data_IF_841082919238
#
_entry.id   IF_841082919238
#
_cell.length_a   1.000
_cell.length_b   1.000
_cell.length_c   1.000
_cell.angle_alpha   90.00
_cell.angle_beta   90.00
_cell.angle_gamma   90.00
#
_symmetry.space_group_name_H-M   'P 1'
#
loop_
_entity.id
_entity.type
_entity.pdbx_description
1 polymer ?
#
# COMPACT_ATOMS: atom_id res chain seq x y z
N UNK A 1 24.68 7.67 -11.63
CA UNK A 1 23.71 7.58 -9.83
C UNK A 1 22.57 8.84 -9.98
N UNK A 2 21.25 8.19 -9.82
CA UNK A 2 20.12 9.70 -9.32
C UNK A 2 20.30 10.33 -8.00
N UNK A 3 19.76 11.54 -8.95
CA UNK A 3 20.13 12.46 -7.41
C UNK A 3 19.42 11.64 -5.85
N UNK A 4 18.51 10.88 -5.99
CA UNK A 4 17.98 9.91 -5.45
C UNK A 4 18.79 9.08 -4.43
N UNK A 5 19.46 8.55 -5.18
CA UNK A 5 20.49 7.32 -4.87
C UNK A 5 21.42 8.11 -3.85
N UNK A 6 22.03 9.11 -4.40
CA UNK A 6 23.10 9.92 -3.93
C UNK A 6 22.45 10.28 -2.38
N UNK A 7 21.39 11.19 -2.47
CA UNK A 7 20.48 11.77 -1.42
C UNK A 7 20.47 10.42 -0.20
N UNK A 8 19.64 9.15 -0.72
CA UNK A 8 19.68 8.19 0.48
C UNK A 8 20.53 7.74 0.89
N UNK A 9 22.17 7.69 -0.29
CA UNK A 9 23.01 7.43 0.53
C UNK A 9 23.69 8.00 1.05
N UNK A 10 23.86 9.45 1.60
CA UNK A 10 23.92 10.37 2.65
C UNK A 10 22.85 10.68 3.29
N UNK A 11 21.73 10.42 3.63
CA UNK A 11 21.05 10.52 4.58
C UNK A 11 21.42 9.46 5.58
N UNK A 12 21.89 8.11 4.74
CA UNK A 12 22.62 6.91 5.81
C UNK A 12 23.86 7.26 6.28
N UNK A 13 24.93 8.23 5.49
CA UNK A 13 26.15 8.00 6.27
C UNK A 13 25.93 9.27 7.07
N UNK A 14 24.96 10.29 7.02
CA UNK A 14 24.65 11.38 8.13
C UNK A 14 23.32 11.33 8.36
N UNK A 15 22.81 10.99 9.39
CA UNK A 15 21.12 10.94 9.87
C UNK A 15 20.72 11.87 9.78
N UNK A 16 21.52 13.31 10.62
CA UNK A 16 20.77 14.69 10.62
C UNK A 16 20.20 15.08 9.62
N UNK A 17 20.87 15.00 8.30
CA UNK A 17 20.67 15.71 7.17
C UNK A 17 19.63 14.95 6.62
N UNK A 18 18.92 13.77 7.17
CA UNK A 18 17.73 13.14 6.27
C UNK A 18 16.64 13.93 6.69
N UNK A 19 16.21 15.33 7.28
CA UNK A 19 14.84 15.62 7.42
C UNK A 19 15.32 16.94 6.19
N UNK A 20 16.43 17.27 6.06
CA UNK A 20 16.76 18.52 5.05
C UNK A 20 16.45 17.87 3.22
N UNK A 21 17.00 16.76 3.19
CA UNK A 21 16.96 16.05 1.80
C UNK A 21 15.54 15.32 1.98
N UNK A 22 14.97 14.88 3.06
CA UNK A 22 13.11 14.64 2.56
C UNK A 22 12.49 16.36 2.26
N UNK A 23 12.88 16.97 2.64
CA UNK A 23 12.27 18.16 2.65
C UNK A 23 12.47 18.81 1.04
N UNK A 24 13.61 19.20 0.60
CA UNK A 24 14.19 19.48 -0.52
C UNK A 24 13.20 18.12 -1.97
N UNK A 25 13.55 16.85 -1.19
CA UNK A 25 12.95 15.53 -1.99
C UNK A 25 11.53 16.31 -2.67
N UNK A 26 10.75 16.22 -1.33
CA UNK A 26 9.19 16.80 -1.69
C UNK A 26 8.91 18.04 -2.34
N UNK A 27 9.74 19.31 -2.00
CA UNK A 27 9.63 20.09 -2.74
C UNK A 27 10.12 19.96 -4.29
N UNK A 28 10.72 19.17 -4.59
CA UNK A 28 11.53 19.04 -6.08
C UNK A 28 9.93 18.19 -6.49
N UNK A 29 9.21 17.12 -5.89
CA UNK A 29 8.09 16.50 -6.64
C UNK A 29 7.30 17.32 -6.76
N UNK A 30 6.63 18.29 -6.22
CA UNK A 30 5.55 19.90 -5.95
C UNK A 30 5.91 20.54 -6.78
N UNK A 31 7.36 20.60 -7.53
CA UNK A 31 7.74 21.53 -8.80
C UNK A 31 6.92 20.49 -9.82
N UNK A 32 7.34 19.53 -9.85
CA UNK A 32 7.59 18.26 -10.38
C UNK A 32 6.14 18.39 -11.12
N UNK A 33 5.47 17.86 -10.45
CA UNK A 33 3.74 18.03 -10.63
C UNK A 33 3.53 18.92 -11.27
N UNK A 34 3.38 20.15 -10.58
CA UNK A 34 2.92 21.76 -11.27
C UNK A 34 3.64 21.91 -12.57
N UNK A 35 4.65 21.59 -12.48
CA UNK A 35 4.97 21.42 -14.21
C UNK A 35 4.35 20.41 -15.20
N UNK A 36 4.04 19.11 -14.88
CA UNK A 36 3.49 18.36 -15.15
C UNK A 36 1.96 18.68 -15.97
N UNK A 37 1.24 19.23 -15.07
CA UNK A 37 0.04 19.93 -15.00
C UNK A 37 0.00 20.50 -16.17
N UNK A 38 1.03 21.24 -16.68
CA UNK A 38 0.92 22.24 -17.55
C UNK A 38 1.85 21.92 -18.86
N UNK A 39 2.49 20.90 -18.96
CA UNK A 39 3.37 19.93 -19.46
C UNK A 39 3.26 18.94 -19.37
N UNK A 40 3.11 17.88 -19.75
CA UNK A 40 2.58 16.34 -19.05
C UNK A 40 3.77 15.33 -19.73
N UNK A 41 4.89 15.78 -20.37
CA UNK A 41 6.45 15.67 -21.34
C UNK A 41 7.27 15.60 -20.47
N UNK A 42 7.12 16.28 -19.39
CA UNK A 42 8.44 15.91 -18.11
C UNK A 42 8.25 15.16 -17.10
N UNK A 43 6.44 14.38 -17.23
CA UNK A 43 6.54 13.64 -16.40
C UNK A 43 7.35 11.93 -17.19
N UNK A 44 8.00 11.60 -15.95
CA UNK A 44 8.69 10.16 -16.41
C UNK A 44 8.31 9.11 -15.24
N UNK A 45 8.69 8.03 -16.13
CA UNK A 45 8.39 7.12 -15.12
C UNK A 45 9.65 6.62 -14.22
N UNK A 46 9.42 6.51 -12.87
CA UNK A 46 10.36 6.46 -12.14
C UNK A 46 9.80 5.23 -11.02
N UNK A 47 10.07 4.03 -11.26
CA UNK A 47 10.18 2.70 -10.22
C UNK A 47 10.83 2.92 -8.91
N UNK A 48 9.77 3.74 -7.85
CA UNK A 48 10.33 3.50 -6.33
C UNK A 48 10.53 1.97 -5.55
N UNK A 49 8.74 1.63 -6.34
CA UNK A 49 8.20 0.41 -5.60
C UNK A 49 7.66 -0.82 -6.47
N UNK A 50 8.14 -1.82 -6.08
CA UNK A 50 7.23 -2.86 -6.99
C UNK A 50 6.23 -3.93 -6.27
N UNK A 51 5.00 -4.05 -6.54
CA UNK A 51 4.21 -5.13 -5.36
C UNK A 51 4.13 -5.94 -6.25
N UNK A 52 4.33 -7.11 -5.62
CA UNK A 52 4.82 -8.35 -6.47
C UNK A 52 3.18 -9.59 -6.07
N UNK A 53 2.14 -9.98 -6.20
CA UNK A 53 0.90 -10.90 -5.86
C UNK A 53 1.95 -12.27 -6.42
N UNK A 54 3.03 -12.99 -5.41
CA UNK A 54 3.77 -14.20 -6.22
C UNK A 54 2.50 -15.40 -5.61
N UNK A 55 0.96 -15.16 -5.42
CA UNK A 55 0.25 -16.17 -5.59
C UNK A 55 -1.16 -15.75 -5.38
N UNK A 56 -1.91 -16.60 -6.12
CA UNK A 56 -3.38 -15.94 -6.13
C UNK A 56 -4.27 -16.83 -5.37
N UNK A 57 -4.22 -18.04 -4.87
CA UNK A 57 -4.41 -18.71 -3.51
C UNK A 57 -4.16 -18.19 -2.31
N UNK A 58 -5.41 -18.30 -1.67
CA UNK A 58 -5.99 -17.73 -0.27
C UNK A 58 -6.60 -17.91 0.43
N UNK A 59 -6.55 -18.32 2.03
CA UNK A 59 -6.85 -19.62 3.03
C UNK A 59 -8.90 -18.58 3.17
N UNK A 60 -8.49 -17.19 3.02
CA UNK A 60 -9.82 -16.02 3.52
C UNK A 60 -10.78 -15.88 1.91
N UNK A 61 -11.60 -15.37 2.78
CA UNK A 61 -12.75 -14.96 0.87
C UNK A 61 -13.35 -13.90 1.67
N UNK A 62 -12.18 -12.62 1.44
CA UNK A 62 -12.67 -11.42 2.45
C UNK A 62 -13.69 -10.62 1.35
N UNK A 63 -14.35 -9.85 2.13
CA UNK A 63 -15.81 -9.24 1.47
C UNK A 63 -15.09 -8.64 -0.14
N UNK A 64 -15.98 -8.38 -1.25
CA UNK A 64 -15.41 -7.28 -1.90
C UNK A 64 -14.16 -8.01 -3.06
N UNK A 65 -13.23 -8.79 -2.54
CA UNK A 65 -11.51 -9.02 -2.78
C UNK A 65 -12.53 -10.74 -4.25
N UNK A 66 -11.97 -10.55 -5.49
CA UNK A 66 -11.39 -11.35 -6.05
C UNK A 66 -10.80 -11.88 -6.30
N UNK A 67 -9.55 -11.66 -5.40
CA UNK A 67 -8.44 -12.04 -5.82
C UNK A 67 -8.57 -13.48 -5.49
N UNK A 68 -7.38 -14.67 -6.58
CA UNK A 68 -7.86 -16.00 -6.34
C UNK A 68 -8.89 -17.17 -6.60
N UNK A 69 -10.34 -16.35 -7.00
CA UNK A 69 -11.70 -16.60 -7.13
C UNK A 69 -11.97 -16.17 -8.65
N UNK A 70 -11.89 -15.07 -9.34
CA UNK A 70 -12.35 -14.24 -9.96
C UNK A 70 -11.31 -13.79 -10.76
N UNK A 71 -10.15 -13.07 -10.48
CA UNK A 71 -8.89 -12.47 -11.03
C UNK A 71 -8.15 -13.34 -11.39
N UNK A 72 -7.33 -14.02 -10.72
CA UNK A 72 -6.43 -15.00 -10.95
C UNK A 72 -6.34 -16.64 -10.42
N UNK A 73 -7.54 -16.74 -11.10
CA UNK A 73 -7.50 -18.17 -10.10
C UNK A 73 -6.44 -19.31 -10.77
N UNK A 74 -5.73 -19.78 -9.45
CA UNK A 74 -5.05 -20.86 -9.34
C UNK A 74 -3.74 -19.89 -9.81
N UNK A 75 -3.21 -18.92 -9.97
CA UNK A 75 -2.25 -18.87 -10.60
C UNK A 75 -0.93 -18.67 -9.30
N UNK A 76 0.36 -18.93 -9.48
CA UNK A 76 1.46 -18.89 -8.99
C UNK A 76 2.67 -18.22 -9.27
N UNK A 77 3.16 -17.30 -9.05
CA UNK A 77 4.58 -16.90 -10.07
C UNK A 77 5.96 -17.83 -9.86
N UNK A 78 6.10 -18.64 -10.49
CA UNK A 78 7.17 -19.08 -10.41
C UNK A 78 8.46 -19.10 -10.07
N UNK A 79 9.43 -18.97 -9.01
CA UNK A 79 10.53 -19.06 -8.40
C UNK A 79 11.85 -18.31 -9.73
N UNK A 80 12.00 -19.03 -10.95
CA UNK A 80 12.72 -18.87 -11.67
C UNK A 80 12.40 -16.96 -12.24
N UNK A 81 11.08 -17.21 -12.41
CA UNK A 81 10.52 -15.75 -13.12
C UNK A 81 10.43 -14.86 -12.07
N UNK A 82 10.08 -14.68 -10.67
CA UNK A 82 10.52 -14.19 -9.31
C UNK A 82 11.74 -13.75 -9.71
N UNK A 83 13.27 -14.97 -9.65
CA UNK A 83 14.47 -14.62 -9.56
C UNK A 83 15.45 -13.63 -10.69
N UNK A 84 14.39 -13.85 -11.64
CA UNK A 84 14.37 -12.85 -12.99
C UNK A 84 13.92 -11.51 -12.89
N UNK A 85 13.12 -11.32 -12.33
CA UNK A 85 12.23 -10.03 -11.51
C UNK A 85 13.14 -9.13 -10.78
N UNK A 86 13.92 -10.21 -9.57
CA UNK A 86 14.21 -9.31 -8.25
C UNK A 86 15.70 -8.81 -9.21
N UNK A 87 16.51 -9.70 -9.89
CA UNK A 87 17.80 -9.37 -10.40
C UNK A 87 17.62 -7.67 -11.21
N UNK A 88 16.42 -8.38 -12.19
CA UNK A 88 16.59 -6.93 -13.10
C UNK A 88 15.76 -5.63 -12.02
N UNK A 89 15.11 -5.95 -11.19
CA UNK A 89 14.91 -4.44 -10.36
C UNK A 89 16.08 -4.10 -9.77
N UNK A 90 16.75 -5.25 -8.68
CA UNK A 90 18.26 -4.40 -8.17
C UNK A 90 18.87 -4.09 -9.48
N UNK A 91 19.41 -3.80 -10.48
CA UNK A 91 20.12 -3.96 -11.32
C UNK A 91 19.91 -2.64 -11.94
N UNK A 92 18.36 -2.38 -12.00
CA UNK A 92 17.48 -1.10 -12.22
C UNK A 92 17.52 -0.12 -10.87
N UNK A 93 18.23 -0.21 -9.71
CA UNK A 93 18.04 0.13 -8.32
C UNK A 93 16.78 0.79 -8.03
N UNK A 94 15.94 -0.12 -7.95
CA UNK A 94 14.09 -0.56 -7.59
C UNK A 94 14.75 -0.58 -5.70
N UNK A 95 14.34 0.39 -4.87
CA UNK A 95 14.29 0.41 -3.46
C UNK A 95 13.72 -0.13 -2.87
N UNK A 96 12.64 -0.76 -3.44
CA UNK A 96 11.85 -1.88 -2.55
C UNK A 96 10.62 -2.71 -3.05
N UNK A 97 10.57 -3.88 -2.70
CA UNK A 97 9.32 -4.57 -2.81
C UNK A 97 8.44 -4.93 -2.11
N UNK A 98 7.18 -5.35 -2.01
CA UNK A 98 6.08 -5.69 -1.43
C UNK A 98 5.73 -6.88 -2.18
N UNK A 99 5.71 -7.90 -1.29
CA UNK A 99 5.20 -9.35 -1.28
C UNK A 99 3.87 -8.78 -0.87
N UNK A 100 3.14 -9.84 -1.98
CA UNK A 100 1.00 -10.00 -1.28
C UNK A 100 0.73 -10.82 -2.27
N UNK A 101 -0.89 -10.68 -2.56
CA UNK A 101 -1.54 -11.78 -3.47
C UNK A 101 -2.24 -12.61 -2.94
N UNK A 102 -3.22 -13.52 -2.75
CA UNK A 102 -3.99 -13.89 -2.18
C UNK A 102 -3.91 -13.72 -0.54
N UNK A 103 -3.02 -15.12 -0.31
CA UNK A 103 -2.29 -15.28 0.62
C UNK A 103 -0.50 -15.46 0.48
N UNK A 104 0.46 -14.62 0.76
CA UNK A 104 1.87 -14.73 0.26
C UNK A 104 2.40 -16.04 0.85
N UNK A 105 1.83 -16.25 2.56
CA UNK A 105 2.56 -17.33 3.42
C UNK A 105 2.05 -18.89 2.72
N UNK A 106 1.27 -18.47 1.70
CA UNK A 106 0.96 -20.26 0.97
C UNK A 106 1.91 -20.63 -0.03
N UNK A 107 2.85 -19.57 -0.72
CA UNK A 107 3.50 -19.46 -1.68
C UNK A 107 4.51 -20.91 -1.03
N UNK A 108 5.04 -21.99 -1.47
CA UNK A 108 6.23 -22.90 -0.96
C UNK A 108 7.52 -22.32 -0.64
N UNK A 109 7.71 -21.59 -1.66
CA UNK A 109 8.71 -20.88 -2.10
C UNK A 109 8.80 -19.63 -1.16
N UNK A 110 8.44 -18.95 -0.76
CA UNK A 110 8.40 -17.71 0.14
C UNK A 110 9.70 -16.76 0.62
N UNK A 111 10.12 -17.60 1.37
CA UNK A 111 11.03 -18.00 2.09
C UNK A 111 12.60 -17.43 1.24
N UNK A 112 12.54 -18.27 0.72
CA UNK A 112 13.81 -17.93 -0.72
C UNK A 112 13.83 -16.60 -1.47
N UNK A 113 12.25 -16.56 -1.70
CA UNK A 113 11.93 -15.09 -2.18
C UNK A 113 12.34 -13.79 -1.41
N UNK A 114 12.28 -14.24 -0.35
CA UNK A 114 12.43 -13.01 0.47
C UNK A 114 14.01 -13.18 0.71
N UNK A 115 14.69 -13.87 1.21
CA UNK A 115 15.85 -14.60 0.89
C UNK A 115 16.93 -13.70 -0.23
N UNK A 116 16.50 -14.02 -1.11
CA UNK A 116 16.97 -13.48 -2.67
C UNK A 116 16.92 -12.06 -2.71
N UNK A 117 15.78 -11.50 -2.29
CA UNK A 117 15.41 -10.47 -2.30
C UNK A 117 16.16 -9.70 -1.63
N UNK A 118 16.61 -9.99 -0.01
CA UNK A 118 17.25 -8.84 0.60
C UNK A 118 19.07 -8.81 -0.08
N UNK A 119 19.18 -10.26 0.01
CA UNK A 119 20.94 -10.55 -0.71
C UNK A 119 21.35 -9.78 -1.96
N UNK A 120 20.09 -8.98 -2.88
CA UNK A 120 20.41 -8.25 -4.06
C UNK A 120 20.48 -6.54 -3.54
N UNK A 121 20.05 -6.50 -2.06
CA UNK A 121 20.21 -4.99 -1.53
C UNK A 121 18.90 -4.70 -1.83
N UNK A 122 17.78 -5.34 -2.68
CA UNK A 122 16.65 -4.47 -2.60
C UNK A 122 15.87 -4.94 -1.36
N UNK A 123 15.21 -3.77 -0.80
CA UNK A 123 13.80 -3.50 0.34
C UNK A 123 13.07 -4.41 0.44
N UNK A 124 12.69 -5.36 1.29
CA UNK A 124 11.42 -6.45 1.08
C UNK A 124 10.70 -6.00 2.79
N UNK A 125 9.49 -6.08 1.91
CA UNK A 125 8.10 -6.40 3.01
C UNK A 125 7.37 -6.82 2.45
N UNK A 126 6.43 -7.31 3.45
CA UNK A 126 5.12 -8.63 3.28
C UNK A 126 3.66 -7.59 3.62
N UNK A 127 2.74 -8.23 2.66
CA UNK A 127 1.64 -8.37 3.52
C UNK A 127 0.69 -9.30 3.61
N UNK A 128 0.68 -10.04 4.61
CA UNK A 128 -0.24 -11.02 5.02
C UNK A 128 -1.63 -11.09 5.70
N UNK A 129 -2.24 -11.63 5.64
CA UNK A 129 -3.68 -12.09 7.08
C UNK A 129 -3.09 -12.61 8.12
N UNK A 130 -2.06 -12.80 8.05
CA UNK A 130 -1.47 -13.26 9.03
C UNK A 130 -1.72 -14.37 10.25
N UNK A 131 -2.56 -15.47 9.53
CA UNK A 131 -3.03 -16.42 9.87
C UNK A 131 -2.29 -17.96 10.26
N UNK A 132 -1.37 -17.78 9.41
CA UNK A 132 0.03 -19.18 9.77
C UNK A 132 1.35 -17.99 9.91
N UNK A 133 1.28 -16.72 10.44
CA UNK A 133 2.26 -16.19 10.17
C UNK A 133 3.44 -16.54 11.41
N UNK A 134 3.13 -17.05 12.44
CA UNK A 134 3.90 -17.83 14.16
C UNK A 134 4.67 -19.02 12.99
N UNK A 135 3.76 -19.64 12.50
CA UNK A 135 4.82 -21.12 11.41
C UNK A 135 5.75 -20.45 10.89
N UNK A 136 6.31 -19.52 10.20
CA UNK A 136 7.01 -19.03 9.06
C UNK A 136 7.65 -18.18 9.54
N UNK A 137 7.52 -16.86 10.62
CA UNK A 137 8.39 -15.79 10.60
C UNK A 137 9.82 -16.22 11.46
N UNK A 138 10.43 -17.21 11.88
CA UNK A 138 11.63 -17.48 12.34
C UNK A 138 12.22 -17.55 10.91
N UNK A 139 11.69 -18.48 10.25
CA UNK A 139 12.52 -18.43 8.41
C UNK A 139 12.57 -17.15 8.05
N UNK A 140 11.28 -16.57 7.60
CA UNK A 140 11.17 -15.66 6.92
C UNK A 140 12.43 -13.76 7.79
N UNK A 141 12.45 -13.78 9.21
CA UNK A 141 13.05 -13.46 9.75
C UNK A 141 14.64 -13.44 9.70
N UNK A 142 15.11 -14.83 9.65
CA UNK A 142 16.09 -15.39 8.87
C UNK A 142 16.87 -14.96 7.88
N UNK A 143 15.58 -14.99 6.82
CA UNK A 143 15.94 -14.25 5.58
C UNK A 143 15.73 -12.82 5.34
N UNK A 144 15.63 -12.14 6.73
CA UNK A 144 16.10 -10.62 6.39
C UNK A 144 14.70 -9.87 6.38
N UNK A 145 13.75 -10.45 6.46
CA UNK A 145 12.30 -9.50 6.43
C UNK A 145 12.07 -9.10 7.58
N UNK A 146 11.84 -7.37 8.12
CA UNK A 146 11.52 -6.89 9.22
C UNK A 146 10.52 -6.19 9.13
N UNK A 147 9.50 -5.98 8.16
CA UNK A 147 8.56 -5.16 8.21
C UNK A 147 6.94 -6.23 7.22
N UNK A 148 6.07 -6.23 8.41
CA UNK A 148 4.61 -6.92 7.76
C UNK A 148 3.38 -6.27 8.11
N UNK A 149 2.74 -5.64 7.17
CA UNK A 149 1.43 -5.45 7.34
C UNK A 149 0.28 -6.35 6.77
N UNK A 150 -0.80 -6.04 7.63
CA UNK A 150 -1.64 -6.83 7.96
C UNK A 150 -3.46 -5.80 7.68
N UNK A 151 -4.24 -6.48 6.78
CA UNK A 151 -5.57 -6.47 6.87
C UNK A 151 -6.10 -6.61 8.05
N UNK A 152 -6.90 -5.24 8.59
CA UNK A 152 -7.95 -5.27 9.70
C UNK A 152 -9.51 -4.88 9.31
N UNK A 153 -9.91 -5.82 10.00
CA UNK A 153 -11.46 -5.40 9.42
C UNK A 153 -12.44 -5.62 10.31
N UNK A 154 -12.10 -5.44 12.17
CA UNK A 154 -12.42 -5.28 13.02
C UNK A 154 -12.60 -6.66 14.00
N UNK A 155 -13.13 -6.78 15.21
CA UNK A 155 -12.44 -7.71 15.92
C UNK A 155 -13.72 -8.79 16.19
N UNK A 156 -13.45 -9.80 16.02
CA UNK A 156 -14.20 -10.67 16.61
C UNK A 156 -15.07 -11.62 15.62
N UNK A 157 -16.30 -11.37 15.58
CA UNK A 157 -17.41 -12.04 14.99
C UNK A 157 -17.25 -11.08 13.43
N UNK A 158 -17.46 -9.50 13.85
CA UNK A 158 -17.10 -8.39 12.77
C UNK A 158 -16.05 -9.09 11.74
N UNK A 159 -15.02 -9.35 11.95
CA UNK A 159 -13.44 -9.82 11.32
C UNK A 159 -13.95 -10.88 10.52
N UNK A 160 -14.44 -11.82 11.48
CA UNK A 160 -14.84 -13.59 10.62
C UNK A 160 -15.89 -13.38 9.20
N UNK A 161 -17.03 -12.19 9.66
CA UNK A 161 -17.63 -12.04 8.79
C UNK A 161 -17.11 -11.59 7.57
N UNK A 162 -16.35 -10.29 7.86
CA UNK A 162 -15.67 -9.61 6.44
C UNK A 162 -14.91 -10.54 5.71
N UNK A 163 -13.89 -11.66 6.57
CA UNK A 163 -13.17 -12.69 6.06
C UNK A 163 -14.04 -13.78 5.46
N UNK A 164 -15.23 -13.96 5.61
CA UNK A 164 -16.18 -15.03 5.31
C UNK A 164 -15.94 -16.43 5.91
N UNK A 165 -15.05 -16.85 7.38
CA UNK A 165 -14.59 -17.94 7.63
C UNK A 165 -14.47 -17.66 9.01
N UNK A 166 -15.05 -18.26 9.54
CA UNK A 166 -15.29 -18.02 11.04
C UNK A 166 -13.90 -18.60 11.86
N UNK A 167 -13.94 -18.30 13.24
CA UNK A 167 -12.65 -18.09 14.22
C UNK A 167 -11.54 -17.65 13.59
N UNK A 168 -11.20 -16.91 12.48
CA UNK A 168 -10.14 -16.77 12.00
C UNK A 168 -9.72 -15.18 13.00
N UNK A 169 -10.47 -14.50 13.73
CA UNK A 169 -9.69 -13.09 14.30
C UNK A 169 -9.05 -13.81 14.95
N UNK A 170 -9.79 -15.01 15.70
CA UNK A 170 -8.91 -15.81 17.11
C UNK A 170 -7.52 -16.42 16.81
N UNK A 171 -7.50 -17.33 15.57
CA UNK A 171 -6.22 -17.15 15.10
C UNK A 171 -5.47 -16.80 15.11
N UNK A 172 -5.71 -15.02 14.26
CA UNK A 172 -4.64 -14.21 13.83
C UNK A 172 -4.41 -13.59 15.29
N UNK A 173 -5.01 -13.73 16.22
CA UNK A 173 -4.46 -13.15 17.77
C UNK A 173 -3.89 -14.20 18.22
N UNK A 174 -3.92 -15.36 18.12
CA UNK A 174 -2.93 -16.37 18.80
C UNK A 174 -1.69 -16.15 17.73
N UNK A 175 -1.84 -16.25 16.55
CA UNK A 175 -0.62 -15.76 15.72
C UNK A 175 -0.07 -14.82 15.76
N UNK A 176 -0.28 -13.63 16.18
CA UNK A 176 0.70 -12.60 16.34
C UNK A 176 0.52 -12.51 17.86
N UNK A 177 -0.07 -13.26 18.67
CA UNK A 177 0.54 -13.37 20.24
C UNK A 177 2.26 -14.17 20.14
N UNK A 178 2.16 -15.26 19.44
CA UNK A 178 3.60 -16.32 18.83
C UNK A 178 4.50 -15.37 18.64
N UNK A 179 4.15 -14.48 17.46
CA UNK A 179 5.24 -13.67 16.68
C UNK A 179 5.72 -12.55 18.07
N UNK A 180 5.05 -11.85 18.87
CA UNK A 180 5.19 -10.52 19.62
C UNK A 180 6.29 -11.69 20.85
N UNK A 181 6.06 -12.88 21.47
CA UNK A 181 6.66 -13.15 22.19
C UNK A 181 8.16 -13.32 21.60
N UNK A 182 8.37 -13.06 20.67
CA UNK A 182 10.03 -14.19 19.68
C UNK A 182 10.42 -12.77 19.49
N UNK A 183 9.60 -11.56 18.96
CA UNK A 183 9.90 -10.62 18.10
C UNK A 183 9.73 -9.20 18.62
N UNK A 184 9.76 -8.23 19.34
CA UNK A 184 9.38 -6.97 19.82
C UNK A 184 9.54 -6.30 18.37
N UNK A 185 8.80 -4.75 18.32
CA UNK A 185 8.81 -4.03 17.35
C UNK A 185 10.40 -3.12 17.19
N UNK A 186 11.27 -3.54 17.51
CA UNK A 186 12.57 -3.41 17.07
C UNK A 186 12.76 -4.24 16.53
N UNK A 187 12.31 -5.25 16.61
CA UNK A 187 13.29 -6.27 15.45
C UNK A 187 12.13 -6.98 14.28
N UNK A 188 10.78 -6.62 14.50
CA UNK A 188 9.76 -6.85 13.51
C UNK A 188 8.86 -5.64 13.37
N UNK A 189 8.28 -5.26 12.54
CA UNK A 189 7.23 -3.45 12.35
C UNK A 189 6.34 -4.04 11.85
N UNK A 190 5.46 -3.74 12.50
CA UNK A 190 3.98 -4.59 12.41
C UNK A 190 2.92 -3.36 12.03
N UNK A 191 2.56 -3.34 11.04
CA UNK A 191 1.51 -2.06 10.92
C UNK A 191 -0.07 -2.79 10.09
N UNK A 192 -0.95 -2.57 10.85
CA UNK A 192 -2.22 -2.89 10.93
C UNK A 192 -2.93 -1.88 9.39
N UNK A 193 -3.73 -2.43 8.89
CA UNK A 193 -4.14 -1.47 7.40
C UNK A 193 -5.45 -1.53 7.87
N UNK A 194 -6.34 -0.66 8.45
CA UNK A 194 -7.18 -0.02 8.85
C UNK A 194 -8.55 0.04 7.36
N UNK A 195 -8.91 -0.28 6.81
CA UNK A 195 -9.90 -0.53 6.16
C UNK A 195 -10.65 0.69 6.24
N UNK A 196 -10.76 1.91 6.34
CA UNK A 196 -11.73 2.89 6.24
C UNK A 196 -13.15 2.59 5.70
N UNK A 197 -14.17 1.74 5.74
CA UNK A 197 -15.53 1.57 4.73
C UNK A 197 -16.33 2.17 5.66
N UNK A 198 -18.20 1.93 4.67
CA UNK A 198 -19.04 2.45 5.16
C UNK A 198 -19.49 1.37 6.58
N UNK A 199 -19.03 0.36 6.53
CA UNK A 199 -18.81 -0.23 7.76
C UNK A 199 -18.21 0.36 9.20
N UNK A 200 -16.63 0.48 9.32
CA UNK A 200 -16.15 1.04 9.89
C UNK A 200 -15.83 2.18 10.12
N UNK A 201 -16.85 3.62 9.54
CA UNK A 201 -16.67 4.72 9.37
C UNK A 201 -17.34 4.95 11.07
N UNK A 202 -16.69 4.99 11.67
CA UNK A 202 -17.49 5.18 13.31
C UNK A 202 -15.82 5.27 14.35
N UNK A 203 -16.37 6.05 15.54
CA UNK A 203 -15.31 5.76 16.36
C UNK A 203 -15.06 5.05 16.98
N UNK A 204 -16.17 4.37 17.09
CA UNK A 204 -15.78 2.45 18.03
C UNK A 204 -14.80 1.75 17.21
N UNK A 205 -14.75 1.55 16.26
CA UNK A 205 -14.06 1.03 14.85
C UNK A 205 -12.72 1.32 14.98
N UNK A 206 -12.35 2.91 14.89
CA UNK A 206 -10.96 3.64 14.90
C UNK A 206 -10.88 3.28 16.62
N UNK A 207 -11.18 3.39 17.54
CA UNK A 207 -10.99 2.66 19.04
C UNK A 207 -10.40 1.50 19.12
N UNK A 208 -11.38 0.90 18.46
CA UNK A 208 -10.86 -0.78 18.36
C UNK A 208 -9.28 -0.86 17.52
N UNK A 209 -9.83 -0.74 16.34
CA UNK A 209 -7.98 -0.43 15.88
C UNK A 209 -6.70 0.02 16.48
N UNK A 210 -7.06 1.04 17.09
CA UNK A 210 -6.30 1.76 18.24
C UNK A 210 -5.83 0.90 19.45
N UNK A 211 -6.48 0.61 20.35
CA UNK A 211 -6.17 -0.38 21.25
C UNK A 211 -5.55 -1.79 20.64
N UNK A 212 -6.05 -2.30 19.70
CA UNK A 212 -4.94 -3.52 18.96
C UNK A 212 -4.00 -3.15 18.34
N UNK A 213 -3.51 -2.10 17.72
CA UNK A 213 -2.14 -1.52 17.49
C UNK A 213 -1.19 -1.73 18.75
N UNK A 214 -1.76 -0.38 19.88
CA UNK A 214 -1.50 -0.76 20.76
C UNK A 214 -0.81 -1.55 21.41
N UNK A 215 -1.82 -2.48 21.73
CA UNK A 215 -1.53 -4.39 22.16
C UNK A 215 -0.34 -4.76 21.43
N UNK A 216 -0.14 -4.71 20.49
CA UNK A 216 1.04 -5.43 19.34
C UNK A 216 1.96 -4.21 19.14
N UNK A 217 2.48 -3.04 19.83
CA UNK A 217 3.13 -1.82 19.52
C UNK A 217 3.31 -1.61 17.76
N UNK A 218 2.36 -1.55 17.11
CA UNK A 218 2.35 -1.39 15.62
C UNK A 218 1.85 -0.17 15.19
N UNK A 219 1.67 0.44 14.20
CA UNK A 219 1.78 1.68 13.52
C UNK A 219 0.15 1.26 12.89
N UNK A 220 -0.85 1.90 12.37
CA UNK A 220 -1.93 1.71 11.70
C UNK A 220 -1.78 2.22 10.75
N UNK A 221 -2.13 1.75 9.39
CA UNK A 221 -2.13 2.12 7.92
C UNK A 221 -3.59 2.92 7.79
N UNK A 222 -4.54 4.18 7.66
CA UNK A 222 -6.16 4.37 7.10
C UNK A 222 -5.63 4.05 5.19
N UNK A 223 -6.30 2.87 5.17
CA UNK A 223 -7.02 3.08 3.93
C UNK A 223 -8.39 2.97 3.15
N UNK A 224 -8.80 3.64 2.36
CA UNK A 224 -9.92 4.26 1.86
C UNK A 224 -10.20 2.61 1.32
N UNK A 225 -12.08 2.24 1.16
CA UNK A 225 -12.06 1.24 0.63
C UNK A 225 -12.54 1.55 -1.11
N UNK A 226 -11.30 0.77 -1.56
CA UNK A 226 -11.47 1.00 -3.21
C UNK A 226 -13.00 0.84 -3.99
N UNK A 227 -12.99 1.30 -4.72
CA UNK A 227 -14.18 1.67 -5.60
C UNK A 227 -14.13 1.52 -7.27
N UNK A 228 -12.38 1.40 -7.31
CA UNK A 228 -11.77 1.25 -8.75
C UNK A 228 -11.19 -0.14 -8.95
N UNK A 229 -10.62 -1.07 -8.29
CA UNK A 229 -9.51 -1.43 -8.31
C UNK A 229 -10.98 -3.44 -9.28
N UNK A 230 -10.15 -4.08 -10.23
CA UNK A 230 -10.39 -4.97 -10.83
C UNK A 230 -10.58 -6.06 -9.78
N UNK A 231 -9.77 -6.32 -9.04
CA UNK A 231 -9.85 -7.66 -8.26
C UNK A 231 -10.76 -7.39 -6.52
N UNK A 232 -11.43 -5.88 -6.82
CA UNK A 232 -12.11 -5.41 -5.99
C UNK A 232 -13.30 -5.26 -5.71
N UNK A 233 -14.27 -6.35 -5.95
CA UNK A 233 -15.43 -5.65 -7.01
C UNK A 233 -16.60 -6.28 -5.48
N UNK A 234 -18.06 -5.48 -4.97
CA UNK A 234 -18.48 -5.65 -4.38
C UNK A 234 -19.69 -6.55 -4.96
N UNK A 235 -21.06 -7.24 -4.68
CA UNK A 235 -22.30 -7.68 -5.09
C UNK A 235 -22.97 -6.05 -4.78
N UNK A 236 -24.41 -5.61 -5.35
CA UNK A 236 -25.24 -5.13 -6.01
C UNK A 236 -25.62 -4.09 -4.64
N UNK A 237 -25.48 -4.86 -3.23
CA UNK A 237 -25.36 -3.97 -2.13
C UNK A 237 -24.49 -3.42 -1.52
N UNK A 238 -23.37 -3.22 -2.24
CA UNK A 238 -22.43 -2.55 -2.00
C UNK A 238 -22.41 -2.03 -0.05
N UNK A 239 -22.24 -2.93 -0.13
CA UNK A 239 -21.82 -2.96 2.09
C UNK A 239 -20.85 -2.07 2.46
N UNK A 240 -19.02 -2.08 1.68
CA UNK A 240 -18.58 -1.15 1.99
C UNK A 240 -18.47 0.36 1.46
N UNK A 241 -18.53 0.08 0.09
CA UNK A 241 -18.79 1.50 -0.59
C UNK A 241 -19.83 2.57 0.35
N UNK A 242 -18.59 4.03 0.64
CA UNK A 242 -19.86 5.48 1.05
C UNK A 242 -20.79 6.14 -0.11
N UNK A 243 -21.78 6.51 0.61
CA UNK A 243 -23.11 6.69 0.00
C UNK A 243 -23.04 7.99 0.08
N UNK A 244 -23.75 9.32 0.13
CA UNK A 244 -23.82 10.33 0.44
C UNK A 244 -24.50 10.62 1.63
N UNK A 245 -25.10 10.16 2.12
CA UNK A 245 -25.81 10.00 3.71
C UNK A 245 -24.75 9.67 4.53
N UNK A 246 -23.92 9.00 4.01
CA UNK A 246 -22.26 8.62 5.08
C UNK A 246 -21.76 10.10 5.67
N UNK A 247 -22.18 10.91 4.84
CA UNK A 247 -20.76 12.33 5.23
C UNK A 247 -21.10 12.54 6.47
N UNK A 248 -21.67 12.51 7.13
CA UNK A 248 -21.47 13.21 8.97
C UNK A 248 -20.95 12.04 9.79
N UNK A 249 -20.67 10.62 9.48
CA UNK A 249 -20.00 9.65 10.15
C UNK A 249 -18.39 9.61 9.67
N UNK A 250 -18.54 9.92 8.22
CA UNK A 250 -16.99 9.93 7.39
C UNK A 250 -16.39 10.99 8.14
N UNK A 251 -17.18 12.47 8.07
CA UNK A 251 -16.57 13.23 8.77
C UNK A 251 -15.58 13.32 10.30
N UNK A 252 -17.07 12.52 10.94
CA UNK A 252 -16.99 12.50 12.68
C UNK A 252 -15.53 11.43 12.33
N UNK A 253 -15.41 10.61 11.56
CA UNK A 253 -14.21 9.32 11.81
C UNK A 253 -12.77 10.12 11.28
N UNK A 254 -12.96 10.71 10.64
CA UNK A 254 -11.74 11.72 9.89
C UNK A 254 -11.36 12.73 11.29
N UNK A 255 -11.96 13.36 11.62
CA UNK A 255 -12.19 14.33 12.73
C UNK A 255 -11.21 13.38 13.91
N UNK A 256 -11.75 12.23 14.27
CA UNK A 256 -10.98 11.40 15.11
C UNK A 256 -10.11 11.14 15.26
N UNK A 257 -9.32 10.93 13.69
CA UNK A 257 -8.42 10.64 13.06
C UNK A 257 -6.98 11.43 13.45
N UNK A 258 -7.95 12.57 12.91
CA UNK A 258 -6.77 13.68 12.89
C UNK A 258 -6.49 14.25 14.60
N UNK A 259 -7.47 13.68 15.66
CA UNK A 259 -7.17 13.81 17.22
C UNK A 259 -6.00 12.93 17.38
N UNK A 260 -6.42 11.64 17.31
CA UNK A 260 -5.42 10.40 17.21
C UNK A 260 -3.96 11.46 16.44
N UNK A 261 -3.98 11.47 15.51
CA UNK A 261 -2.66 11.83 14.68
C UNK A 261 -2.25 13.04 15.70
N UNK A 262 -2.33 14.35 16.28
CA UNK A 262 -1.96 15.18 17.27
C UNK A 262 -1.70 14.66 18.09
N UNK A 263 -2.26 13.59 18.70
CA UNK A 263 -1.95 13.58 20.37
C UNK A 263 -0.97 12.15 20.18
N UNK A 264 -1.03 11.21 19.15
CA UNK A 264 0.10 10.21 18.77
C UNK A 264 0.09 10.28 17.68
N UNK A 265 1.79 11.20 16.82
CA UNK A 265 1.85 11.03 15.85
C UNK A 265 1.99 9.98 15.32
N UNK A 266 3.05 9.17 15.74
CA UNK A 266 3.62 7.79 15.20
C UNK A 266 2.99 6.60 15.15
N UNK A 267 1.90 6.88 15.27
CA UNK A 267 0.23 5.74 15.52
C UNK A 267 -0.31 5.18 14.17
N UNK A 268 -0.62 6.53 13.59
CA UNK A 268 -0.82 7.03 12.40
C UNK A 268 -0.06 6.83 11.15
N UNK A 269 0.43 6.36 9.93
CA UNK A 269 1.28 6.33 9.38
C UNK A 269 1.11 7.66 8.55
N UNK A 270 -0.34 8.27 8.00
CA UNK A 270 -0.46 9.41 7.07
C UNK A 270 -0.39 10.52 7.85
N UNK A 271 -0.12 11.42 7.51
CA UNK A 271 0.05 12.81 7.53
C UNK A 271 -1.37 13.14 7.80
N UNK A 272 -1.58 14.62 8.40
CA UNK A 272 -2.32 15.12 8.78
C UNK A 272 -3.22 15.58 7.42
N UNK A 273 -2.82 16.22 6.41
CA UNK A 273 -3.11 16.55 5.56
C UNK A 273 -3.63 15.26 4.67
N UNK A 274 -3.22 14.17 4.78
CA UNK A 274 -3.45 12.90 3.72
C UNK A 274 -4.82 12.42 4.47
N UNK A 275 -4.80 12.50 6.10
CA UNK A 275 -6.04 11.73 6.73
C UNK A 275 -7.37 13.36 6.48
N UNK A 276 -6.91 14.61 6.54
CA UNK A 276 -8.29 15.66 5.92
C UNK A 276 -8.47 15.09 4.32
N UNK A 277 -7.92 14.56 3.87
CA UNK A 277 -8.28 14.46 2.44
C UNK A 277 -9.46 13.38 2.28
N UNK A 278 -9.12 12.01 3.23
CA UNK A 278 -9.55 10.92 3.18
C UNK A 278 -11.88 11.23 3.22
N UNK A 279 -11.94 12.34 3.61
CA UNK A 279 -13.40 12.88 3.58
C UNK A 279 -13.60 13.10 1.85
N UNK A 280 -12.99 13.73 1.32
CA UNK A 280 -13.41 14.02 -0.06
C UNK A 280 -12.94 12.30 -1.29
N UNK A 281 -11.88 11.88 -0.82
CA UNK A 281 -12.12 10.87 -1.56
C UNK A 281 -12.88 9.48 -1.05
N UNK A 282 -13.33 9.09 -0.62
CA UNK A 282 -14.45 8.10 0.40
C UNK A 282 -15.96 9.05 0.13
N UNK A 283 -16.38 9.96 -0.74
CA UNK A 283 -17.59 10.58 -0.85
C UNK A 283 -17.59 11.00 -2.68
N UNK A 284 -16.23 11.41 -2.84
CA UNK A 284 -16.35 11.82 -4.21
C UNK A 284 -15.64 11.26 -5.09
N UNK A 285 -14.70 10.04 -4.64
CA UNK A 285 -14.47 8.43 -5.21
C UNK A 285 -13.61 9.28 -6.57
N UNK A 286 -14.04 8.67 -7.55
CA UNK A 286 -13.96 9.22 -9.09
C UNK A 286 -13.79 10.74 -9.85
N UNK A 287 -14.66 11.21 -8.81
CA UNK A 287 -14.92 12.84 -9.17
C UNK A 287 -13.28 13.48 -8.96
N UNK A 288 -12.58 13.09 -7.73
CA UNK A 288 -11.22 13.54 -7.29
C UNK A 288 -10.41 13.79 -8.56
N UNK A 289 -10.02 14.85 -8.48
CA UNK A 289 -9.14 15.21 -10.00
C UNK A 289 -7.70 15.45 -9.02
N UNK A 290 -7.09 15.10 -8.55
CA UNK A 290 -5.76 15.21 -8.10
C UNK A 290 -4.55 14.40 -8.98
N UNK A 291 -4.09 15.15 -9.72
CA UNK A 291 -2.52 13.78 -10.55
C UNK A 291 -2.12 12.44 -10.14
N UNK A 292 -1.87 12.02 -10.65
CA UNK A 292 -0.99 10.31 -10.31
C UNK A 292 -0.32 10.30 -9.99
N UNK A 293 0.26 9.59 -9.04
CA UNK A 293 1.80 9.33 -8.63
C UNK A 293 2.36 7.61 -8.88
N UNK A 294 1.20 7.29 -9.68
CA UNK A 294 1.71 5.73 -9.83
C UNK A 294 2.80 5.41 -11.20
N UNK A 295 3.64 6.88 -11.55
CA UNK A 295 4.51 6.31 -12.08
C UNK A 295 5.79 5.82 -11.41
N UNK A 296 5.43 5.93 -10.10
CA UNK A 296 6.81 5.56 -9.57
C UNK A 296 6.58 3.81 -8.64
N UNK A 297 4.98 3.29 -8.97
CA UNK A 297 5.01 1.89 -8.81
C UNK A 297 5.01 1.41 -10.06
N UNK A 298 4.89 0.11 -9.51
CA UNK A 298 4.81 -1.80 -10.26
C UNK A 298 3.73 -2.20 -9.80
N UNK A 299 3.01 -2.85 -10.59
CA UNK A 299 2.73 -4.15 -9.63
C UNK A 299 3.01 -5.12 -10.95
N UNK A 300 2.70 -6.53 -10.02
CA UNK A 300 3.11 -7.73 -10.92
C UNK A 300 2.13 -8.61 -10.30
N UNK A 301 1.82 -9.48 -11.18
CA UNK A 301 0.42 -10.36 -11.22
C UNK A 301 0.98 -11.66 -11.44
N UNK A 302 0.48 -12.73 -9.77
CA UNK A 302 0.57 -13.97 -10.23
C UNK A 302 0.85 -14.98 -11.26
N UNK A 303 0.35 -14.20 -12.31
CA UNK A 303 -0.01 -14.98 -13.90
C UNK A 303 1.46 -14.30 -14.39
N UNK A 304 1.85 -13.40 -13.65
CA UNK A 304 3.24 -12.95 -14.22
C UNK A 304 3.67 -11.61 -15.43
N UNK A 305 1.77 -10.99 -15.12
CA UNK A 305 1.18 -9.62 -15.96
C UNK A 305 2.21 -8.49 -15.18
N UNK A 306 2.71 -7.55 -16.00
CA UNK A 306 3.52 -5.99 -15.31
C UNK A 306 2.56 -5.27 -15.77
N UNK A 307 2.03 -4.50 -15.16
CA UNK A 307 1.48 -3.24 -15.16
C UNK A 307 1.55 -1.93 -14.38
N UNK A 308 1.54 -0.75 -15.14
CA UNK A 308 2.22 0.64 -14.02
C UNK A 308 1.40 0.52 -12.38
N UNK A 309 -0.16 0.22 -12.52
CA UNK A 309 -0.85 0.36 -11.18
C UNK A 309 -1.49 -0.69 -11.18
N UNK A 310 -2.52 -0.99 -10.12
CA UNK A 310 -3.37 -1.84 -9.93
C UNK A 310 -4.55 -1.86 -10.67
N UNK A 311 -4.33 -0.82 -11.78
CA UNK A 311 -6.26 -0.75 -12.69
C UNK A 311 -5.67 -0.41 -13.75
N UNK A 312 -4.96 0.07 -14.38
CA UNK A 312 -4.37 -0.05 -15.48
C UNK A 312 -3.20 -0.05 -16.27
N UNK A 313 -3.02 -0.21 -17.49
CA UNK A 313 -1.55 0.54 -18.44
C UNK A 313 -0.56 -1.39 -18.36
N UNK A 314 -1.03 -1.99 -18.49
CA UNK A 314 0.06 -2.99 -19.08
C UNK A 314 0.88 -2.76 -19.64
N UNK A 315 1.82 -3.66 -19.40
CA UNK A 315 3.55 -3.29 -19.81
C UNK A 315 4.06 -4.35 -20.69
N UNK A 316 3.36 -5.71 -20.29
CA UNK A 316 3.67 -6.87 -20.62
C UNK A 316 3.50 -8.25 -19.76
N UNK A 317 4.13 -9.20 -19.93
CA UNK A 317 4.24 -10.35 -19.03
C UNK A 317 5.75 -10.97 -19.42
N UNK A 318 6.02 -11.52 -17.92
CA UNK A 318 7.08 -11.92 -17.43
C UNK A 318 7.45 -13.01 -17.86
N UNK A 319 6.49 -13.86 -17.97
CA UNK A 319 6.44 -15.55 -19.15
C UNK A 319 7.16 -14.95 -20.49
N UNK A 320 7.07 -13.61 -21.23
CA UNK A 320 7.38 -13.64 -22.35
C UNK A 320 8.83 -12.22 -22.30
N UNK A 321 8.90 -11.90 -21.32
CA UNK A 321 9.86 -11.25 -21.77
C UNK A 321 10.28 -10.23 -20.14
N UNK A 322 11.81 -9.66 -20.11
CA UNK A 322 12.37 -9.85 -19.06
C UNK A 322 11.96 -8.05 -18.61
N UNK A 323 12.09 -7.76 -17.24
CA UNK A 323 11.43 -6.54 -16.38
C UNK A 323 11.86 -5.62 -16.88
N UNK A 324 13.60 -6.03 -17.75
CA UNK A 324 14.67 -4.83 -17.95
C UNK A 324 14.02 -4.07 -19.21
N UNK A 325 13.37 -5.02 -19.82
CA UNK A 325 12.57 -4.56 -21.50
C UNK A 325 11.71 -3.41 -20.82
N UNK A 326 10.81 -3.89 -20.08
CA UNK A 326 9.47 -3.49 -19.90
C UNK A 326 9.92 -1.75 -19.37
N UNK A 327 11.04 -1.91 -17.94
CA UNK A 327 11.18 -0.85 -17.36
C UNK A 327 11.70 0.36 -18.32
N UNK A 328 10.96 1.73 -18.03
CA UNK A 328 11.91 3.07 -18.72
C UNK A 328 12.03 2.90 -19.92
N UNK A 329 10.85 1.91 -20.32
CA UNK A 329 11.23 1.85 -22.36
C UNK A 329 9.74 3.05 -22.67
N UNK A 330 9.63 3.20 -23.80
CA UNK A 330 8.55 4.61 -24.29
C UNK A 330 7.24 4.35 -24.00
N UNK A 331 7.12 2.63 -23.75
CA UNK A 331 5.44 2.10 -23.77
C UNK A 331 5.06 3.01 -21.75
N UNK A 332 6.47 2.10 -20.91
CA UNK A 332 6.31 2.94 -19.43
C UNK A 332 6.10 4.34 -19.55
N UNK A 333 7.22 5.01 -20.25
CA UNK A 333 6.93 6.31 -19.92
C UNK A 333 5.55 6.71 -20.41
N UNK A 334 4.81 6.27 -21.65
CA UNK A 334 3.54 6.86 -22.11
C UNK A 334 2.90 6.76 -20.63
N UNK A 335 2.57 5.17 -20.45
CA UNK A 335 1.63 5.02 -19.41
C UNK A 335 1.92 5.64 -18.10
N UNK A 336 3.07 6.44 -17.67
CA UNK A 336 3.01 7.42 -16.60
C UNK A 336 2.25 8.66 -16.72
N UNK A 337 2.64 9.00 -18.17
CA UNK A 337 1.92 10.36 -18.57
C UNK A 337 0.16 9.97 -18.40
N UNK A 338 0.05 9.06 -18.77
CA UNK A 338 -1.56 8.66 -18.79
C UNK A 338 -2.08 8.88 -17.69
N UNK A 339 -1.25 8.41 -16.81
CA UNK A 339 -1.90 7.95 -15.70
C UNK A 339 -1.94 9.41 -14.60
N UNK A 340 -0.39 10.07 -14.66
CA UNK A 340 -0.62 11.62 -13.93
C UNK A 340 -1.84 12.24 -14.90
N UNK A 341 -2.14 12.91 -16.18
CA UNK A 341 -3.50 12.87 -16.76
C UNK A 341 -4.78 12.33 -16.07
N UNK A 342 -4.93 11.27 -15.58
CA UNK A 342 -5.82 10.25 -15.22
C UNK A 342 -6.48 10.02 -16.19
N UNK A 343 -5.98 9.75 -17.45
CA UNK A 343 -6.36 8.89 -18.67
C UNK A 343 -6.57 7.21 -18.24
N UNK A 344 -7.53 6.85 -16.81
CA UNK A 344 -7.72 6.13 -16.53
C UNK A 344 -9.56 5.83 -15.79
N UNK A 345 -9.72 4.83 -15.40
CA UNK A 345 -11.11 4.86 -14.24
C UNK A 345 -10.91 5.20 -13.41
N UNK A 346 -9.87 6.29 -12.75
CA UNK A 346 -9.29 7.04 -11.65
C UNK A 346 -9.98 6.29 -10.52
N UNK A 347 -8.65 6.44 -9.49
CA UNK A 347 -9.06 5.78 -7.63
C UNK A 347 -8.08 6.59 -7.26
N UNK A 348 -7.85 6.12 -5.48
CA UNK A 348 -7.27 6.74 -4.48
C UNK A 348 -5.99 5.81 -4.46
N UNK A 349 -5.61 5.46 -5.05
CA UNK A 349 -3.86 4.16 -4.94
C UNK A 349 -3.13 6.01 -4.59
N UNK A 350 -2.57 5.33 -3.83
CA UNK A 350 -1.36 6.53 -3.62
C UNK A 350 -1.97 8.17 -3.21
N UNK A 351 -3.10 8.24 -2.62
CA UNK A 351 -3.94 9.32 -2.69
C UNK A 351 -3.42 10.17 -1.74
N UNK A 352 -2.45 9.74 -0.56
CA UNK A 352 -1.84 10.64 0.44
C UNK A 352 -0.52 11.09 0.10
N UNK A 353 0.19 10.70 -1.04
CA UNK A 353 1.58 10.97 -2.09
C UNK A 353 0.44 12.39 -2.67
N UNK A 354 -0.18 11.83 -3.60
CA UNK A 354 -0.98 12.55 -4.50
C UNK A 354 -1.12 14.16 -4.24
N UNK A 355 -2.23 14.67 -2.91
CA UNK A 355 -2.53 15.22 -1.93
C UNK A 355 -0.98 16.55 -1.50
N UNK A 356 -0.27 15.24 -1.31
CA UNK A 356 0.90 16.29 -0.49
C UNK A 356 1.47 16.91 -1.78
N UNK A 357 1.63 16.22 -2.83
CA UNK A 357 2.71 17.07 -4.30
C UNK A 357 2.05 17.67 -4.98
N UNK A 358 0.38 17.77 -5.23
CA UNK A 358 -0.35 18.46 -5.63
C UNK A 358 -0.71 20.21 -5.31
N UNK A 359 -0.27 20.92 -5.38
CA UNK A 359 -0.31 22.43 -4.48
C UNK A 359 -1.41 22.55 -4.26
N UNK A 360 -2.68 22.76 -5.20
CA UNK A 360 -4.07 23.40 -4.97
C UNK A 360 -4.34 21.96 -3.79
N UNK A 361 -4.21 20.71 -3.51
CA UNK A 361 -4.88 20.08 -2.72
C UNK A 361 -4.02 20.54 -1.74
N UNK A 362 -3.00 20.24 -1.24
CA UNK A 362 -1.88 20.64 -0.30
C UNK A 362 -2.08 21.39 0.84
N UNK A 363 -2.81 22.86 -0.15
CA UNK A 363 -3.12 24.15 0.74
C UNK A 363 -4.72 23.90 1.04
N UNK A 364 -5.21 23.50 0.34
CA UNK A 364 -6.70 23.13 0.91
C UNK A 364 -7.04 22.00 2.28
N UNK A 365 -5.74 20.84 2.01
CA UNK A 365 -6.44 19.96 2.91
C UNK A 365 -5.45 19.85 4.22
N UNK A 366 -4.27 20.93 4.25
CA UNK A 366 -3.61 21.91 5.16
C UNK A 366 -4.45 22.74 6.15
N UNK A 367 -5.08 23.27 4.97
CA UNK A 367 -6.06 24.79 6.26
C UNK A 367 -7.28 23.55 6.70
N UNK A 368 -7.73 22.55 5.85
CA UNK A 368 -8.82 21.56 6.90
C UNK A 368 -8.15 20.62 8.29
N UNK A 369 -7.05 20.04 7.52
CA UNK A 369 -6.53 19.83 9.13
C UNK A 369 -6.06 20.56 10.25
N UNK A 370 -5.78 22.08 10.25
CA UNK A 370 -5.48 22.85 11.38
C UNK A 370 -7.09 22.88 11.57
N UNK A 371 -7.95 23.39 10.79
CA UNK A 371 -9.40 24.17 11.41
C UNK A 371 -10.10 22.60 12.17
N UNK A 372 -9.43 21.32 11.92
CA UNK A 372 -10.21 20.20 12.85
C UNK A 372 -9.68 19.87 13.86
N UNK A 373 -8.17 20.24 14.12
CA UNK A 373 -7.33 19.88 15.25
C UNK A 373 -7.34 20.19 16.19
N UNK A 374 -7.96 22.20 16.20
CA UNK A 374 -8.42 22.69 16.77
C UNK A 374 -9.46 22.72 17.89
#
# INVERSE_FOLDING_TARGET
MSIESIARTVARQLPSTAPLLKAGYRQRERILTGAGEIWPGVIRAQTEKITIAITAHCNLRCMGCKYGRDFMPGSVLPMQVYRDLIEDAAAAKVPAVRLYGGEPLLHPDVVEMVELTNSLGVGCYMTTNALILDQKIDALHAAGLRKITMGYYGQGTAFDEYVQRPGRFDRMVESLNNVRRSYDASKLDLQFNFLLSRRSANIEAVDEVKRFAERYDASIHVDVVHYSLPYFQEGPERELQFRPEDSDNVRRTIDYLLEIKAKQPHLLTESAVALASFEDWALKQEQMRVPCDARKLLWVGADGSVMLCYVTFMLGNLHEKRLRDMLYSPAHHKAARDAFQLNCPNCHCEAASRVEKHGPSLRKYTAMAKDRAG
#
